data_IF_969196182586
#
_entry.id   IF_969196182586
#
_cell.length_a   1.000
_cell.length_b   1.000
_cell.length_c   1.000
_cell.angle_alpha   90.00
_cell.angle_beta   90.00
_cell.angle_gamma   90.00
#
_symmetry.space_group_name_H-M   'P 1'
#
loop_
_entity.id
_entity.type
_entity.pdbx_description
1 polymer ?
#
# COMPACT_ATOMS: atom_id res chain seq x y z
N UNK A 1 -17.08 -16.15 -0.95
CA UNK A 1 -16.26 -17.16 0.58
C UNK A 1 -15.41 -17.47 0.79
N UNK A 2 -15.24 -19.01 0.32
CA UNK A 2 -14.12 -19.88 0.26
C UNK A 2 -13.19 -19.40 0.39
N UNK A 3 -12.50 -18.69 -1.14
CA UNK A 3 -11.18 -18.44 -1.19
C UNK A 3 -10.41 -17.55 -0.47
N UNK A 4 -11.18 -17.06 0.34
CA UNK A 4 -10.46 -15.64 1.40
C UNK A 4 -9.96 -16.95 2.78
N UNK A 5 -11.22 -17.49 3.09
CA UNK A 5 -11.00 -18.89 4.10
C UNK A 5 -9.45 -19.47 3.97
N UNK A 6 -9.39 -19.87 2.51
CA UNK A 6 -7.92 -20.43 2.05
C UNK A 6 -6.68 -19.87 2.34
N UNK A 7 -6.61 -18.45 2.02
CA UNK A 7 -5.48 -18.16 2.16
C UNK A 7 -5.07 -17.58 3.77
N UNK A 8 -6.19 -17.33 4.55
CA UNK A 8 -5.88 -17.08 5.61
C UNK A 8 -5.54 -18.19 6.33
N UNK A 9 -6.34 -19.62 6.49
CA UNK A 9 -5.84 -20.76 6.80
C UNK A 9 -4.07 -21.11 6.18
N UNK A 10 -3.81 -20.85 5.03
CA UNK A 10 -2.66 -21.04 4.48
C UNK A 10 -1.43 -19.80 5.16
N UNK A 11 -2.01 -18.84 5.52
CA UNK A 11 -1.40 -17.42 6.18
C UNK A 11 -0.86 -18.56 7.63
N UNK A 12 -1.91 -18.71 8.16
CA UNK A 12 -1.66 -18.85 9.37
C UNK A 12 -0.74 -20.41 9.91
N UNK A 13 -1.00 -21.25 8.89
CA UNK A 13 0.28 -22.33 8.92
C UNK A 13 1.43 -21.90 8.57
N UNK A 14 1.57 -21.12 7.14
CA UNK A 14 3.21 -20.07 7.60
C UNK A 14 3.47 -19.44 8.47
N UNK A 15 2.54 -19.05 8.96
CA UNK A 15 3.31 -18.36 10.63
C UNK A 15 3.38 -19.33 11.63
N UNK A 16 2.42 -20.56 11.94
CA UNK A 16 3.20 -21.06 12.98
C UNK A 16 4.20 -22.19 12.48
N UNK A 17 4.99 -22.69 11.03
CA UNK A 17 5.88 -23.49 10.82
C UNK A 17 7.30 -22.37 10.88
N UNK A 18 7.03 -20.74 10.73
CA UNK A 18 8.17 -20.00 11.05
C UNK A 18 8.29 -20.18 12.94
N UNK A 19 7.75 -20.07 13.62
CA UNK A 19 8.02 -20.33 14.84
C UNK A 19 8.37 -21.58 15.21
N UNK A 20 8.04 -23.30 14.55
CA UNK A 20 8.54 -24.00 14.77
C UNK A 20 9.91 -24.31 14.13
N UNK A 21 10.47 -23.34 12.95
CA UNK A 21 11.64 -23.04 11.92
C UNK A 21 12.43 -22.48 13.23
N UNK A 22 12.46 -21.58 13.91
CA UNK A 22 12.66 -20.78 14.83
C UNK A 22 13.10 -21.44 15.98
N UNK A 23 12.24 -22.58 16.76
CA UNK A 23 12.50 -23.33 17.96
C UNK A 23 13.00 -24.32 17.37
N UNK A 24 13.40 -25.05 16.38
CA UNK A 24 14.08 -26.22 15.52
C UNK A 24 15.77 -25.49 15.78
N UNK A 25 15.78 -24.39 15.37
CA UNK A 25 16.99 -23.28 15.14
C UNK A 25 17.62 -23.26 16.59
N UNK A 26 16.99 -22.99 17.73
CA UNK A 26 17.35 -22.52 18.83
C UNK A 26 17.85 -24.41 19.39
N UNK A 27 16.93 -25.04 19.52
CA UNK A 27 16.87 -26.65 19.61
C UNK A 27 18.46 -27.34 18.87
N UNK A 28 18.77 -26.72 17.54
CA UNK A 28 19.54 -27.20 17.24
C UNK A 28 21.26 -26.74 17.19
N UNK A 29 20.74 -25.76 17.91
CA UNK A 29 21.87 -24.38 17.86
C UNK A 29 22.67 -25.19 19.76
N UNK A 30 21.22 -25.60 20.32
CA UNK A 30 21.64 -25.50 21.60
C UNK A 30 22.41 -26.97 22.13
N UNK A 31 21.57 -28.27 20.85
CA UNK A 31 22.59 -29.22 20.75
C UNK A 31 23.73 -28.89 20.44
N UNK A 32 24.24 -28.70 19.25
CA UNK A 32 25.35 -28.42 18.72
C UNK A 32 26.29 -27.66 19.78
N UNK A 33 26.11 -26.83 20.42
CA UNK A 33 26.89 -26.26 21.72
C UNK A 33 27.23 -26.88 22.64
N UNK A 34 26.40 -27.45 23.01
CA UNK A 34 26.47 -28.75 24.20
C UNK A 34 26.90 -29.85 23.70
N UNK A 35 27.11 -30.39 22.40
CA UNK A 35 27.97 -31.64 22.14
C UNK A 35 29.37 -31.02 21.89
N UNK A 36 29.66 -29.95 21.28
CA UNK A 36 31.04 -29.78 20.80
C UNK A 36 32.04 -29.54 22.43
N UNK A 37 30.91 -28.83 23.45
CA UNK A 37 31.78 -28.94 24.60
C UNK A 37 31.50 -30.30 25.04
N UNK A 38 30.78 -31.34 25.37
CA UNK A 38 30.78 -32.73 25.35
C UNK A 38 32.21 -33.18 25.03
N UNK A 39 32.70 -33.33 23.75
CA UNK A 39 33.30 -33.30 22.62
C UNK A 39 35.01 -32.74 23.17
N UNK A 40 34.60 -31.64 23.79
CA UNK A 40 35.96 -31.13 24.13
C UNK A 40 36.44 -31.77 25.03
N UNK A 41 35.43 -31.73 26.44
CA UNK A 41 35.62 -32.45 28.06
C UNK A 41 36.53 -33.96 27.67
N UNK A 42 35.74 -34.70 26.88
CA UNK A 42 36.12 -36.17 26.45
C UNK A 42 37.40 -36.02 25.47
N UNK A 43 37.82 -35.05 24.74
CA UNK A 43 39.47 -35.27 24.00
C UNK A 43 40.49 -34.92 25.44
N UNK A 44 40.18 -34.02 26.23
CA UNK A 44 40.72 -33.69 27.75
C UNK A 44 40.99 -34.85 28.23
N UNK A 45 39.74 -35.55 28.76
CA UNK A 45 40.07 -36.68 29.89
C UNK A 45 41.07 -37.90 29.06
N UNK A 46 40.74 -38.03 27.29
CA UNK A 46 41.71 -39.00 26.89
C UNK A 46 42.93 -38.57 27.02
N UNK A 47 43.26 -37.11 26.78
CA UNK A 47 44.64 -36.50 26.66
C UNK A 47 45.61 -36.44 28.19
N UNK A 48 44.56 -36.64 28.79
CA UNK A 48 45.03 -36.78 30.49
C UNK A 48 45.03 -38.13 30.79
N UNK A 49 44.78 -38.58 30.27
CA UNK A 49 44.58 -40.59 30.51
C UNK A 49 45.98 -40.80 30.06
N UNK A 50 46.28 -40.63 28.72
CA UNK A 50 47.55 -40.36 28.00
C UNK A 50 48.81 -40.23 28.87
N UNK A 51 48.75 -38.61 29.69
CA UNK A 51 49.65 -38.36 30.26
C UNK A 51 49.94 -38.90 31.65
N UNK A 52 48.81 -39.69 31.94
CA UNK A 52 49.40 -40.86 32.96
C UNK A 52 50.24 -42.10 32.74
N UNK A 53 50.05 -42.30 31.53
CA UNK A 53 50.19 -44.01 31.16
C UNK A 53 51.56 -43.39 30.65
N UNK A 54 51.93 -42.36 30.29
CA UNK A 54 52.95 -42.23 29.64
C UNK A 54 53.88 -41.68 30.66
N UNK A 55 53.85 -41.03 31.36
CA UNK A 55 54.59 -40.59 33.20
C UNK A 55 55.17 -42.31 33.39
N UNK A 56 54.00 -43.26 34.00
CA UNK A 56 54.57 -44.33 34.09
C UNK A 56 55.52 -45.10 33.46
N UNK A 57 55.49 -44.98 31.79
CA UNK A 57 55.94 -45.94 30.99
C UNK A 57 57.45 -44.75 30.88
N UNK A 58 57.54 -43.77 31.23
CA UNK A 58 58.88 -42.69 31.56
C UNK A 58 59.64 -43.59 32.72
N UNK A 59 58.93 -43.22 33.51
CA UNK A 59 59.62 -43.88 35.10
C UNK A 59 60.25 -45.06 34.48
N UNK A 60 59.52 -46.00 34.38
CA UNK A 60 60.24 -47.74 34.51
C UNK A 60 61.40 -47.85 33.58
N UNK A 61 60.95 -46.95 32.46
CA UNK A 61 61.95 -46.74 31.11
C UNK A 61 63.38 -46.18 31.44
N UNK A 62 63.22 -45.31 32.21
CA UNK A 62 64.31 -44.33 32.60
C UNK A 62 65.07 -45.04 33.91
N UNK A 63 64.46 -45.43 35.10
CA UNK A 63 65.56 -46.27 35.65
C UNK A 63 65.72 -47.69 35.26
N UNK A 64 65.17 -48.37 34.31
CA UNK A 64 65.86 -49.11 33.69
C UNK A 64 67.11 -48.71 32.99
N UNK A 65 67.01 -48.22 32.15
CA UNK A 65 68.32 -47.56 31.25
C UNK A 65 68.82 -46.85 32.35
N UNK A 66 68.72 -46.01 32.85
CA UNK A 66 69.69 -45.63 34.36
C UNK A 66 70.82 -47.12 34.94
N UNK A 67 69.99 -47.99 35.60
CA UNK A 67 70.32 -49.50 35.56
C UNK A 67 71.55 -50.14 34.83
N UNK A 68 71.18 -49.84 33.59
CA UNK A 68 71.99 -50.78 32.63
C UNK A 68 73.53 -50.22 32.35
N UNK A 69 72.92 -48.74 31.97
CA UNK A 69 74.29 -47.75 31.57
C UNK A 69 75.08 -46.91 32.84
N UNK A 70 74.50 -46.81 33.69
CA UNK A 70 74.50 -45.93 34.69
C UNK A 70 75.08 -44.26 34.55
N UNK A 71 74.58 -44.29 33.05
CA UNK A 71 74.87 -42.48 32.48
C UNK A 71 73.09 -41.86 33.67
N UNK A 72 74.06 -40.92 34.25
CA UNK A 72 73.05 -40.04 34.80
C UNK A 72 72.17 -39.33 34.63
N UNK A 73 72.55 -38.78 33.17
CA UNK A 73 70.82 -38.56 32.71
C UNK A 73 69.65 -39.03 32.79
N UNK A 74 69.73 -40.18 32.53
CA UNK A 74 68.46 -40.80 32.66
C UNK A 74 67.93 -41.15 33.93
N UNK A 75 68.44 -40.98 35.65
CA UNK A 75 68.39 -40.56 36.88
C UNK A 75 67.62 -39.12 36.76
N UNK A 76 68.62 -37.97 36.13
CA UNK A 76 67.83 -37.06 36.09
C UNK A 76 66.70 -36.80 35.20
N UNK A 77 66.50 -37.22 34.08
CA UNK A 77 65.13 -37.46 33.84
C UNK A 77 63.92 -38.27 34.53
N UNK A 78 64.47 -39.12 35.28
CA UNK A 78 63.30 -39.51 36.38
C UNK A 78 63.08 -38.78 37.30
N UNK A 79 64.01 -38.44 38.17
CA UNK A 79 63.94 -36.95 39.13
C UNK A 79 62.93 -36.06 38.58
N UNK A 80 63.15 -35.05 37.38
CA UNK A 80 62.41 -34.61 36.78
C UNK A 80 60.92 -34.54 36.97
N UNK A 81 60.81 -36.30 35.95
CA UNK A 81 59.31 -35.95 36.31
C UNK A 81 58.84 -36.47 37.24
N UNK A 82 59.35 -36.67 38.56
CA UNK A 82 58.92 -36.40 39.80
C UNK A 82 58.35 -35.78 40.40
N UNK A 83 59.50 -34.54 40.48
CA UNK A 83 60.00 -33.72 41.44
C UNK A 83 59.54 -32.41 40.75
N UNK A 84 59.74 -32.17 39.59
CA UNK A 84 59.58 -30.88 38.51
C UNK A 84 58.18 -31.02 37.70
N UNK A 85 58.51 -31.86 36.67
CA UNK A 85 57.09 -32.10 36.00
C UNK A 85 55.35 -32.19 36.42
N UNK A 86 55.71 -33.38 37.27
CA UNK A 86 54.56 -33.98 38.06
C UNK A 86 53.36 -34.19 36.95
N UNK A 87 53.72 -34.46 36.09
CA UNK A 87 52.71 -34.56 34.57
C UNK A 87 51.95 -35.83 35.34
N UNK A 88 51.55 -37.12 35.60
CA UNK A 88 50.76 -37.90 36.55
C UNK A 88 49.78 -37.45 37.50
N UNK A 89 50.10 -36.31 38.99
CA UNK A 89 49.53 -35.91 39.83
C UNK A 89 48.88 -34.83 39.01
N UNK A 90 49.41 -33.89 37.75
CA UNK A 90 48.50 -32.83 37.44
C UNK A 90 47.38 -33.36 35.98
N UNK A 91 47.61 -34.32 35.62
CA UNK A 91 46.60 -35.51 34.80
C UNK A 91 45.39 -36.21 35.90
N UNK A 92 45.89 -36.75 36.85
CA UNK A 92 44.74 -37.11 37.80
C UNK A 92 43.72 -35.71 38.35
N UNK A 93 44.68 -34.29 39.03
CA UNK A 93 43.37 -33.49 38.61
C UNK A 93 42.73 -32.86 37.82
N UNK A 94 43.60 -32.80 36.54
CA UNK A 94 42.46 -32.67 35.45
C UNK A 94 41.41 -33.39 34.80
N UNK A 95 41.56 -34.59 35.44
CA UNK A 95 40.39 -35.99 35.33
C UNK A 95 39.46 -35.40 36.17
N UNK A 96 40.01 -35.17 37.52
CA UNK A 96 38.54 -34.59 38.52
C UNK A 96 38.16 -33.32 38.21
N UNK A 97 38.55 -32.92 37.48
CA UNK A 97 38.40 -31.25 37.57
C UNK A 97 36.97 -31.73 36.11
N UNK A 98 37.49 -31.90 35.07
CA UNK A 98 36.69 -32.60 33.89
C UNK A 98 35.42 -33.76 34.40
N UNK A 99 35.24 -33.97 35.34
CA UNK A 99 33.90 -34.16 36.02
C UNK A 99 34.16 -35.53 36.10
N UNK A 100 35.35 -36.77 35.64
CA UNK A 100 35.33 -37.88 35.70
C UNK A 100 34.49 -38.91 36.98
N UNK A 101 34.13 -39.62 36.57
CA UNK A 101 33.07 -40.62 37.60
C UNK A 101 33.96 -41.06 39.12
N UNK A 102 33.78 -40.86 39.99
CA UNK A 102 34.48 -41.70 40.84
C UNK A 102 35.13 -42.87 41.45
N UNK A 103 34.57 -43.80 40.92
CA UNK A 103 34.78 -44.90 40.57
C UNK A 103 36.06 -45.14 39.69
N UNK A 104 36.20 -44.43 38.69
CA UNK A 104 36.95 -44.10 37.82
C UNK A 104 38.80 -43.56 38.14
N UNK A 105 38.08 -42.57 38.74
CA UNK A 105 39.29 -42.18 39.46
C UNK A 105 39.86 -42.77 40.66
N UNK A 106 38.87 -43.11 41.15
CA UNK A 106 39.94 -44.57 42.10
C UNK A 106 40.43 -45.29 41.42
N UNK A 107 40.62 -46.14 40.30
CA UNK A 107 41.26 -46.79 39.76
C UNK A 107 42.52 -45.83 38.94
N UNK A 108 42.53 -44.54 38.82
CA UNK A 108 43.95 -43.93 38.92
C UNK A 108 44.90 -43.42 39.87
N UNK A 109 44.00 -43.75 41.34
CA UNK A 109 44.20 -43.42 42.71
C UNK A 109 45.22 -44.71 42.87
N UNK A 110 44.56 -45.28 42.60
CA UNK A 110 45.30 -46.71 43.13
C UNK A 110 46.77 -47.06 41.86
N UNK A 111 46.71 -46.77 40.33
CA UNK A 111 47.55 -46.70 40.18
C UNK A 111 48.56 -45.55 40.26
N UNK A 112 48.21 -44.88 41.08
CA UNK A 112 49.55 -43.82 41.50
C UNK A 112 49.81 -44.27 42.89
N UNK A 113 49.23 -45.30 43.74
CA UNK A 113 49.77 -45.28 44.92
C UNK A 113 50.44 -46.60 44.66
N UNK A 114 49.83 -47.67 43.62
CA UNK A 114 50.96 -48.77 43.51
C UNK A 114 52.06 -48.01 42.92
N UNK A 115 52.49 -46.89 41.77
CA UNK A 115 53.33 -46.12 41.56
C UNK A 115 54.28 -45.45 42.55
N UNK A 116 53.88 -45.12 44.12
CA UNK A 116 54.66 -44.51 44.71
C UNK A 116 55.39 -45.75 45.37
N UNK A 117 54.66 -46.81 45.56
CA UNK A 117 55.73 -48.10 46.26
C UNK A 117 56.28 -48.53 45.28
N UNK A 118 56.38 -48.47 44.18
CA UNK A 118 57.70 -48.75 42.81
C UNK A 118 58.70 -48.15 43.17
N UNK A 119 58.37 -46.67 43.56
CA UNK A 119 59.58 -45.62 43.26
C UNK A 119 60.26 -45.92 44.26
N UNK A 120 59.88 -46.45 45.91
CA UNK A 120 60.86 -47.06 46.54
C UNK A 120 61.65 -47.78 46.01
N UNK A 121 61.38 -49.37 45.70
CA UNK A 121 62.47 -49.99 44.86
C UNK A 121 63.25 -49.19 43.75
N UNK A 122 63.08 -48.31 42.86
CA UNK A 122 63.62 -48.04 41.94
C UNK A 122 64.61 -47.19 42.75
N UNK A 123 63.87 -46.20 43.64
CA UNK A 123 65.33 -45.16 44.19
C UNK A 123 66.62 -46.30 44.95
N UNK A 124 65.82 -47.26 45.40
CA UNK A 124 66.88 -48.64 46.06
C UNK A 124 67.87 -48.70 44.80
N UNK A 125 67.97 -49.36 43.90
CA UNK A 125 68.56 -49.57 42.32
C UNK A 125 69.09 -48.64 42.14
N UNK A 126 68.38 -47.14 42.05
CA UNK A 126 69.52 -46.04 41.42
C UNK A 126 70.28 -45.77 42.62
N UNK A 127 69.89 -45.99 44.02
CA UNK A 127 70.96 -45.90 45.08
C UNK A 127 72.45 -46.96 44.98
N UNK A 128 72.22 -48.05 44.67
CA UNK A 128 72.87 -49.15 44.36
C UNK A 128 74.20 -48.67 43.42
N UNK A 129 73.38 -47.81 42.06
CA UNK A 129 73.95 -47.83 40.67
C UNK A 129 75.39 -46.42 41.35
N UNK A 130 74.50 -45.79 41.90
CA UNK A 130 75.24 -44.05 42.07
C UNK A 130 76.63 -44.80 43.15
N UNK A 131 76.23 -45.56 44.40
CA UNK A 131 77.22 -46.64 44.93
C UNK A 131 78.47 -46.85 43.93
N UNK A 132 77.93 -47.81 43.36
CA UNK A 132 79.12 -48.58 42.55
C UNK A 132 80.19 -47.28 41.75
N UNK A 133 79.42 -46.57 41.11
CA UNK A 133 80.50 -45.56 40.31
C UNK A 133 80.89 -44.47 41.32
N UNK A 134 81.10 -44.82 42.54
CA UNK A 134 81.89 -43.93 43.27
C UNK A 134 80.75 -42.21 43.49
N UNK A 135 80.48 -42.03 42.96
CA UNK A 135 79.19 -40.65 43.25
C UNK A 135 78.85 -39.97 44.77
N UNK A 136 79.23 -39.27 44.56
CA UNK A 136 78.94 -38.46 46.47
C UNK A 136 77.56 -38.01 46.35
N UNK A 137 77.08 -38.02 47.80
CA UNK A 137 75.62 -37.79 48.25
C UNK A 137 74.80 -36.32 47.58
N UNK A 138 76.39 -35.66 47.40
CA UNK A 138 76.02 -33.85 46.80
C UNK A 138 75.62 -33.93 45.73
N UNK A 139 76.26 -35.13 44.52
CA UNK A 139 75.54 -35.24 43.40
C UNK A 139 74.29 -36.30 42.69
N UNK A 140 73.56 -36.91 44.23
CA UNK A 140 72.60 -37.74 43.67
C UNK A 140 71.66 -36.61 44.02
N UNK A 141 70.43 -37.22 43.64
CA UNK A 141 68.84 -36.76 43.41
C UNK A 141 68.45 -36.66 45.27
N UNK A 142 67.57 -36.40 45.89
CA UNK A 142 68.37 -35.61 47.20
C UNK A 142 67.60 -37.48 47.63
N UNK A 143 65.89 -37.63 47.46
CA UNK A 143 65.72 -38.96 47.50
C UNK A 143 66.50 -40.09 47.25
N UNK A 144 67.46 -40.42 46.65
CA UNK A 144 68.37 -41.10 46.62
C UNK A 144 69.42 -41.46 47.19
N UNK A 145 70.14 -39.64 47.94
CA UNK A 145 71.16 -39.80 48.77
C UNK A 145 70.21 -39.75 50.14
N UNK A 146 69.15 -39.25 50.44
CA UNK A 146 68.59 -40.00 52.03
C UNK A 146 68.21 -41.37 52.01
N UNK A 147 68.10 -42.02 50.92
CA UNK A 147 68.05 -43.29 50.48
C UNK A 147 68.60 -44.28 52.22
N UNK A 148 67.97 -45.17 53.11
CA UNK A 148 69.00 -45.52 54.20
C UNK A 148 69.67 -47.08 52.73
N UNK A 149 71.34 -46.92 53.02
CA UNK A 149 71.34 -48.00 52.16
C UNK A 149 71.30 -49.57 53.04
N UNK A 150 71.26 -50.70 53.02
CA UNK A 150 70.58 -51.59 53.58
C UNK A 150 72.02 -52.56 54.26
N UNK A 151 72.22 -52.97 55.42
CA UNK A 151 73.15 -53.51 55.88
C UNK A 151 73.90 -54.41 54.57
N UNK A 152 73.22 -55.72 54.19
CA UNK A 152 73.31 -56.35 52.86
C UNK A 152 74.06 -55.82 52.05
N UNK A 153 73.05 -54.38 51.52
CA UNK A 153 73.65 -53.87 49.83
C UNK A 153 75.17 -52.95 50.54
N UNK A 154 75.48 -52.46 51.58
CA UNK A 154 76.89 -52.37 52.14
C UNK A 154 78.19 -52.85 51.68
N UNK A 155 78.10 -54.29 51.82
CA UNK A 155 78.78 -55.59 51.90
C UNK A 155 79.31 -56.02 50.77
N UNK A 156 78.03 -55.33 49.58
CA UNK A 156 78.37 -55.68 48.12
C UNK A 156 79.49 -55.43 46.91
N UNK A 157 80.29 -56.17 46.37
CA UNK A 157 81.26 -55.17 45.84
C UNK A 157 80.22 -54.48 44.71
N UNK A 158 81.47 -53.24 44.32
CA UNK A 158 80.84 -52.61 43.22
C UNK A 158 80.27 -53.22 41.56
N UNK A 159 80.81 -54.40 41.51
CA UNK A 159 80.07 -55.24 40.69
C UNK A 159 78.77 -55.29 41.10
N UNK A 160 78.74 -56.61 42.13
CA UNK A 160 77.83 -57.21 42.57
C UNK A 160 76.70 -55.44 42.74
N UNK A 161 76.91 -54.76 43.05
CA UNK A 161 75.87 -53.40 43.32
C UNK A 161 75.04 -53.53 41.82
N UNK A 162 76.03 -53.66 41.04
CA UNK A 162 75.71 -53.43 39.69
C UNK A 162 74.50 -54.33 38.83
N UNK A 163 74.51 -55.70 39.42
CA UNK A 163 73.70 -57.12 39.06
C UNK A 163 72.71 -56.87 39.74
N UNK A 164 72.95 -56.51 41.06
CA UNK A 164 71.69 -56.57 42.32
C UNK A 164 70.52 -55.53 41.44
N UNK A 165 71.30 -53.81 41.09
CA UNK A 165 70.50 -53.13 40.80
C UNK A 165 69.64 -53.48 39.33
N UNK A 166 70.65 -54.10 38.43
CA UNK A 166 69.82 -54.23 37.35
C UNK A 166 68.85 -55.32 37.66
N UNK A 167 68.87 -56.71 38.55
CA UNK A 167 67.97 -57.49 38.87
C UNK A 167 66.84 -56.99 39.33
N UNK A 168 66.99 -55.74 40.30
CA UNK A 168 65.69 -55.51 40.65
C UNK A 168 64.67 -54.44 39.85
N UNK A 169 65.07 -54.41 38.92
CA UNK A 169 63.93 -53.24 38.06
C UNK A 169 63.92 -54.39 36.35
N UNK A 170 64.71 -55.43 36.43
CA UNK A 170 64.62 -56.67 34.99
C UNK A 170 64.10 -57.32 35.43
N UNK A 171 64.22 -58.36 36.56
CA UNK A 171 63.25 -59.20 37.08
C UNK A 171 61.62 -59.30 37.06
N UNK A 172 61.05 -60.55 37.45
CA UNK A 172 59.61 -61.18 37.31
C UNK A 172 58.90 -59.88 38.35
N UNK A 173 59.25 -60.08 39.23
CA UNK A 173 58.76 -59.23 40.63
C UNK A 173 59.00 -58.28 40.28
N UNK A 174 59.78 -57.30 39.89
CA UNK A 174 59.26 -55.91 38.74
C UNK A 174 58.20 -56.14 38.15
N UNK A 175 58.36 -56.43 37.11
CA UNK A 175 57.35 -56.90 36.10
C UNK A 175 55.76 -57.23 36.32
N UNK A 176 55.91 -57.61 37.73
CA UNK A 176 54.48 -57.95 38.78
C UNK A 176 54.12 -56.66 39.50
N UNK A 177 55.41 -56.02 40.02
CA UNK A 177 54.43 -54.64 40.57
C UNK A 177 54.20 -53.64 39.70
N UNK A 178 55.12 -53.71 37.97
CA UNK A 178 54.68 -52.97 37.13
C UNK A 178 53.06 -52.96 36.58
N UNK A 179 53.15 -54.12 36.56
CA UNK A 179 51.76 -54.81 36.22
C UNK A 179 50.27 -53.93 37.14
N UNK A 180 50.63 -54.69 38.42
CA UNK A 180 49.49 -53.53 39.45
C UNK A 180 49.54 -52.28 38.93
N UNK A 181 50.33 -51.45 38.78
CA UNK A 181 50.00 -49.80 38.22
C UNK A 181 49.24 -49.90 36.51
N UNK A 182 49.56 -51.64 36.18
CA UNK A 182 49.16 -51.05 34.57
C UNK A 182 47.79 -51.56 34.79
N UNK A 183 47.46 -52.14 35.37
CA UNK A 183 46.08 -53.48 35.72
C UNK A 183 44.99 -51.93 35.62
N UNK A 184 44.74 -51.23 36.99
CA UNK A 184 43.70 -50.42 36.82
C UNK A 184 43.49 -49.23 35.94
N UNK A 185 45.11 -48.72 35.17
CA UNK A 185 45.35 -47.91 34.33
C UNK A 185 44.31 -48.20 32.74
N UNK A 186 44.42 -49.98 32.57
CA UNK A 186 44.26 -50.53 31.46
C UNK A 186 42.52 -50.12 31.96
N UNK A 187 42.18 -50.45 33.06
CA UNK A 187 40.58 -50.70 33.38
C UNK A 187 40.05 -49.22 33.08
N UNK A 188 40.68 -48.31 33.88
CA UNK A 188 40.31 -47.08 33.24
C UNK A 188 40.45 -46.52 31.97
N UNK A 189 41.21 -46.46 31.46
CA UNK A 189 41.41 -46.31 29.95
C UNK A 189 39.49 -47.21 29.33
N UNK A 190 39.31 -48.51 29.84
CA UNK A 190 38.46 -49.48 28.89
C UNK A 190 37.11 -48.91 29.66
N UNK A 191 36.79 -48.37 30.37
CA UNK A 191 35.72 -47.43 31.52
C UNK A 191 35.45 -45.55 30.23
N UNK A 192 36.30 -45.07 30.34
CA UNK A 192 36.44 -44.01 29.56
C UNK A 192 36.29 -44.17 28.29
N UNK A 193 36.78 -44.97 27.43
CA UNK A 193 36.73 -45.33 25.87
C UNK A 193 35.07 -45.72 26.36
N UNK A 194 34.43 -46.50 27.21
CA UNK A 194 33.03 -46.86 26.58
C UNK A 194 32.04 -45.92 27.14
N UNK A 195 31.98 -45.22 28.21
CA UNK A 195 31.96 -43.85 28.13
C UNK A 195 31.71 -42.68 27.15
N UNK A 196 33.16 -42.25 26.30
CA UNK A 196 33.21 -41.55 25.58
C UNK A 196 32.64 -41.82 24.10
N UNK A 197 32.43 -43.46 24.29
CA UNK A 197 31.90 -43.82 23.02
C UNK A 197 30.10 -43.97 23.09
N UNK A 198 29.61 -43.94 24.26
CA UNK A 198 28.42 -43.51 24.58
C UNK A 198 27.60 -42.06 24.70
N UNK A 199 28.67 -41.27 25.08
CA UNK A 199 28.38 -39.89 25.04
C UNK A 199 28.36 -39.85 23.50
N UNK A 200 29.19 -40.21 22.76
CA UNK A 200 29.08 -39.56 21.22
C UNK A 200 28.25 -39.83 20.55
N UNK A 201 27.62 -41.36 20.63
CA UNK A 201 26.47 -41.98 19.97
C UNK A 201 25.23 -41.11 20.47
N UNK A 202 25.17 -40.82 22.08
CA UNK A 202 23.99 -40.19 22.32
C UNK A 202 24.03 -38.54 21.82
N UNK A 203 25.13 -38.16 21.76
CA UNK A 203 24.95 -36.65 21.04
C UNK A 203 24.75 -36.79 19.91
N UNK A 204 25.04 -37.20 19.46
CA UNK A 204 25.38 -37.48 17.76
C UNK A 204 23.44 -38.02 17.21
N UNK A 205 23.25 -38.98 17.90
CA UNK A 205 21.83 -39.01 17.24
C UNK A 205 21.09 -37.97 18.21
N UNK A 206 21.04 -37.12 18.60
CA UNK A 206 20.19 -36.08 19.13
C UNK A 206 21.03 -34.97 18.54
N UNK A 207 22.00 -34.77 17.47
CA UNK A 207 22.31 -33.56 17.09
C UNK A 207 21.38 -33.82 15.58
N UNK A 208 21.85 -35.19 15.23
CA UNK A 208 20.95 -35.33 14.02
C UNK A 208 19.11 -35.33 13.86
N UNK A 209 18.74 -35.47 14.88
CA UNK A 209 17.36 -35.52 15.15
C UNK A 209 16.91 -33.96 14.91
N UNK A 210 17.78 -33.05 15.89
CA UNK A 210 17.51 -31.83 15.70
C UNK A 210 17.69 -31.05 14.41
N UNK A 211 18.79 -31.53 13.70
CA UNK A 211 19.01 -31.26 12.20
C UNK A 211 17.58 -31.62 11.15
N UNK A 212 17.41 -32.82 11.48
CA UNK A 212 16.64 -32.95 10.49
C UNK A 212 15.03 -32.40 11.24
N UNK A 213 14.43 -31.90 12.03
CA UNK A 213 13.62 -31.21 12.07
C UNK A 213 13.86 -30.12 11.61
N UNK A 214 15.05 -29.04 12.24
CA UNK A 214 15.19 -27.97 11.55
C UNK A 214 15.47 -27.94 10.12
N UNK A 215 15.52 -28.93 9.09
CA UNK A 215 15.76 -29.12 7.41
C UNK A 215 14.01 -29.47 7.39
N UNK A 216 13.42 -30.43 7.99
CA UNK A 216 11.90 -30.85 7.55
C UNK A 216 11.13 -29.17 8.09
N UNK A 217 11.07 -28.35 8.90
CA UNK A 217 10.64 -27.34 9.74
C UNK A 217 10.86 -25.73 8.24
N UNK A 218 11.83 -25.93 7.98
CA UNK A 218 12.83 -25.21 6.77
C UNK A 218 11.84 -25.39 5.57
N UNK A 219 11.77 -26.74 5.04
CA UNK A 219 11.33 -26.72 3.66
C UNK A 219 9.50 -27.01 3.91
N UNK A 220 9.24 -27.34 5.55
CA UNK A 220 7.94 -27.08 4.93
C UNK A 220 7.00 -25.67 4.83
N UNK A 221 8.07 -24.84 5.87
CA UNK A 221 7.99 -23.21 6.23
C UNK A 221 7.70 -22.79 4.07
N UNK A 222 9.36 -23.33 3.59
CA UNK A 222 9.70 -22.61 1.82
C UNK A 222 8.64 -23.20 1.25
N UNK A 223 7.99 -24.65 1.09
CA UNK A 223 6.74 -24.72 0.75
C UNK A 223 5.15 -23.72 0.61
N UNK A 224 5.24 -23.79 2.15
CA UNK A 224 3.78 -22.55 2.34
C UNK A 224 3.83 -21.76 1.70
N UNK A 225 5.04 -21.01 1.98
CA UNK A 225 5.64 -19.89 1.58
C UNK A 225 5.11 -19.57 -0.11
N UNK A 226 5.70 -20.60 -0.70
CA UNK A 226 6.01 -20.78 -2.06
C UNK A 226 4.11 -20.94 -2.44
N UNK A 227 3.51 -22.00 -1.74
CA UNK A 227 2.14 -21.79 -1.76
C UNK A 227 0.97 -20.56 -1.56
N UNK A 228 1.11 -20.30 -0.79
CA UNK A 228 0.70 -18.36 -1.03
C UNK A 228 1.43 -17.41 -1.54
N UNK A 229 2.44 -17.38 -2.09
CA UNK A 229 2.23 -16.48 -3.30
C UNK A 229 2.24 -17.26 -4.98
N UNK A 230 2.00 -18.26 -4.53
CA UNK A 230 1.03 -18.88 -5.74
C UNK A 230 -0.44 -18.63 -6.18
N UNK A 231 -0.83 -19.09 -4.58
CA UNK A 231 -2.24 -18.50 -4.04
C UNK A 231 -2.77 -16.64 -4.92
N UNK A 232 -1.48 -16.00 -4.20
CA UNK A 232 -1.87 -14.79 -4.11
C UNK A 232 -1.66 -13.92 -5.52
N UNK A 233 -0.71 -14.83 -6.38
CA UNK A 233 -0.67 -14.26 -7.56
C UNK A 233 -1.67 -14.66 -8.66
N UNK A 234 -2.55 -15.99 -8.40
CA UNK A 234 -4.07 -15.91 -9.26
C UNK A 234 -4.65 -15.99 -8.55
N UNK A 235 -4.82 -15.75 -7.43
CA UNK A 235 -6.40 -14.87 -6.76
C UNK A 235 -6.57 -13.55 -7.16
N UNK A 236 -5.16 -12.65 -6.92
CA UNK A 236 -5.24 -11.17 -7.18
C UNK A 236 -4.70 -10.83 -7.92
N UNK A 237 -3.47 -11.31 -8.66
CA UNK A 237 -2.38 -10.62 -9.81
C UNK A 237 -2.91 -11.32 -10.85
N UNK A 238 -3.55 -12.04 -11.25
CA UNK A 238 -4.11 -12.55 -12.41
C UNK A 238 -6.17 -11.51 -12.60
N UNK A 239 -6.48 -11.60 -11.64
CA UNK A 239 -7.93 -11.29 -11.90
C UNK A 239 -7.68 -9.57 -12.47
N UNK A 240 -6.83 -8.51 -11.65
CA UNK A 240 -6.52 -7.32 -11.50
C UNK A 240 -6.08 -7.37 -12.64
N UNK A 241 -4.89 -8.46 -13.09
CA UNK A 241 -4.19 -7.82 -14.83
C UNK A 241 -5.87 -8.39 -15.72
N UNK A 242 -6.61 -9.14 -15.67
CA UNK A 242 -7.82 -9.10 -16.69
C UNK A 242 -8.74 -7.92 -16.46
N UNK A 243 -8.85 -7.63 -15.38
CA UNK A 243 -9.52 -6.36 -14.97
C UNK A 243 -8.82 -5.12 -16.06
N UNK A 244 -7.29 -4.66 -15.71
CA UNK A 244 -6.95 -3.82 -16.08
C UNK A 244 -6.92 -3.97 -17.93
N UNK A 245 -6.48 -5.21 -18.39
CA UNK A 245 -6.38 -5.45 -19.45
C UNK A 245 -8.35 -5.13 -20.42
N UNK A 246 -8.59 -5.63 -19.86
CA UNK A 246 -10.10 -5.41 -20.38
C UNK A 246 -10.59 -3.52 -20.28
N UNK A 247 -10.21 -3.29 -19.79
CA UNK A 247 -10.16 -1.78 -19.35
C UNK A 247 -9.42 -0.95 -20.56
N UNK A 248 -8.09 -1.56 -20.60
CA UNK A 248 -7.42 -0.59 -21.56
C UNK A 248 -7.99 -0.73 -23.17
N UNK A 249 -8.18 -2.11 -23.18
CA UNK A 249 -8.76 -2.18 -24.27
C UNK A 249 -10.61 -1.79 -24.74
N UNK A 250 -11.21 -1.29 -23.71
CA UNK A 250 -12.64 -1.46 -23.98
C UNK A 250 -12.66 0.28 -25.03
N UNK A 251 -13.43 0.32 -25.77
CA UNK A 251 -13.68 1.68 -26.22
C UNK A 251 -14.25 2.57 -25.36
N UNK A 252 -13.46 3.58 -25.05
CA UNK A 252 -13.99 4.38 -23.93
C UNK A 252 -15.47 5.13 -24.40
N UNK A 253 -16.54 4.81 -25.79
CA UNK A 253 -17.72 5.13 -25.50
C UNK A 253 -18.82 4.16 -25.13
N UNK A 254 -18.00 3.31 -24.91
CA UNK A 254 -19.06 2.13 -25.29
C UNK A 254 -19.58 1.91 -23.25
N UNK A 255 -20.67 2.48 -22.90
CA UNK A 255 -21.33 2.51 -22.03
C UNK A 255 -22.03 0.84 -21.24
N UNK A 256 -22.09 0.71 -22.43
CA UNK A 256 -22.81 -0.99 -22.18
C UNK A 256 -21.63 -2.29 -21.90
N UNK A 257 -20.09 -1.72 -21.75
CA UNK A 257 -19.39 -2.76 -20.99
C UNK A 257 -19.39 -2.77 -19.90
N UNK A 258 -19.24 -4.40 -19.03
CA UNK A 258 -19.26 -5.10 -17.97
C UNK A 258 -17.95 -5.46 -17.51
N UNK A 259 -17.76 -5.58 -16.38
CA UNK A 259 -16.53 -6.11 -16.05
C UNK A 259 -17.49 -7.54 -15.22
N UNK A 260 -16.92 -8.68 -15.54
CA UNK A 260 -17.21 -9.78 -14.62
C UNK A 260 -16.99 -10.21 -13.41
N UNK A 261 -17.91 -10.00 -12.31
CA UNK A 261 -17.79 -10.10 -10.95
C UNK A 261 -16.40 -11.62 -10.82
N UNK A 262 -14.95 -11.79 -10.54
CA UNK A 262 -14.47 -12.53 -10.26
C UNK A 262 -13.40 -12.43 -9.53
N UNK A 263 -12.97 -13.59 -8.78
CA UNK A 263 -11.76 -13.46 -7.78
C UNK A 263 -12.58 -13.43 -6.86
N UNK A 264 -11.60 -12.83 -5.46
CA UNK A 264 -11.67 -12.62 -4.04
C UNK A 264 -12.90 -11.77 -4.08
N UNK A 265 -13.60 -11.61 -2.67
CA UNK A 265 -14.68 -10.89 -2.24
C UNK A 265 -13.99 -9.20 -3.51
N UNK A 266 -12.76 -8.77 -2.58
CA UNK A 266 -12.71 -7.27 -2.97
C UNK A 266 -12.42 -7.01 -4.68
N UNK A 267 -12.19 -8.21 -5.19
CA UNK A 267 -12.04 -7.85 -6.90
C UNK A 267 -13.41 -7.81 -7.38
N UNK A 268 -14.50 -8.66 -7.10
CA UNK A 268 -15.51 -8.62 -7.21
C UNK A 268 -16.19 -7.37 -6.86
N UNK A 269 -16.08 -6.93 -5.78
CA UNK A 269 -16.78 -5.97 -5.40
C UNK A 269 -16.08 -4.76 -6.41
N UNK A 270 -15.12 -4.31 -6.53
CA UNK A 270 -14.31 -3.92 -7.49
C UNK A 270 -14.66 -3.66 -8.82
N UNK A 271 -15.53 -4.86 -9.63
CA UNK A 271 -15.77 -5.28 -10.88
C UNK A 271 -17.07 -4.91 -10.87
N UNK A 272 -18.06 -4.85 -9.62
CA UNK A 272 -19.30 -4.53 -9.00
C UNK A 272 -19.66 -2.72 -9.18
N UNK A 273 -18.95 -2.38 -8.79
CA UNK A 273 -18.70 -0.91 -8.62
C UNK A 273 -18.69 -0.11 -9.76
N UNK A 274 -17.49 -0.41 -10.46
CA UNK A 274 -17.50 -0.03 -11.64
C UNK A 274 -18.51 -0.90 -12.98
N UNK A 275 -19.22 -1.34 -12.83
CA UNK A 275 -20.79 -1.28 -13.24
C UNK A 275 -21.11 -0.64 -13.09
N UNK A 276 -21.22 -0.57 -11.71
CA UNK A 276 -22.68 0.58 -11.48
C UNK A 276 -22.40 1.54 -11.70
N UNK A 277 -21.13 2.26 -11.97
CA UNK A 277 -20.31 3.49 -12.05
C UNK A 277 -21.13 3.64 -13.88
N UNK A 278 -20.48 2.73 -14.50
CA UNK A 278 -20.73 3.06 -15.69
C UNK A 278 -21.93 3.03 -15.93
N UNK A 279 -23.04 2.53 -15.64
CA UNK A 279 -24.33 2.38 -15.73
C UNK A 279 -25.03 3.37 -15.27
N UNK A 280 -24.83 4.37 -14.54
CA UNK A 280 -24.65 5.46 -14.05
C UNK A 280 -24.53 6.69 -14.64
N UNK A 281 -23.15 6.41 -15.67
CA UNK A 281 -22.73 7.17 -16.31
C UNK A 281 -23.60 7.33 -17.50
N UNK A 282 -23.59 6.21 -18.34
CA UNK A 282 -24.66 5.97 -19.79
C UNK A 282 -26.30 6.70 -19.13
N UNK A 283 -26.69 6.64 -18.17
CA UNK A 283 -27.95 7.50 -17.77
C UNK A 283 -27.83 8.81 -18.03
N UNK A 284 -26.59 9.44 -17.45
CA UNK A 284 -26.65 10.48 -17.63
C UNK A 284 -26.50 11.05 -18.93
N UNK A 285 -25.39 10.19 -19.98
CA UNK A 285 -25.57 11.04 -20.78
C UNK A 285 -26.97 10.82 -22.08
N UNK A 286 -27.34 9.86 -21.66
CA UNK A 286 -28.74 9.41 -22.73
C UNK A 286 -29.91 10.60 -21.77
N UNK A 287 -29.69 11.05 -20.80
CA UNK A 287 -30.04 12.27 -20.41
C UNK A 287 -29.87 13.60 -20.94
N UNK A 288 -28.64 13.76 -21.03
CA UNK A 288 -27.93 15.00 -21.69
C UNK A 288 -28.44 14.80 -23.34
N UNK A 289 -28.63 14.11 -24.24
CA UNK A 289 -29.21 13.86 -25.62
C UNK A 289 -30.19 13.62 -25.56
N UNK A 290 -31.14 13.60 -24.71
CA UNK A 290 -32.44 13.89 -24.91
C UNK A 290 -32.52 15.58 -24.16
N UNK A 291 -31.95 16.41 -23.16
CA UNK A 291 -31.94 17.48 -23.26
C UNK A 291 -31.66 18.41 -24.47
N UNK A 292 -30.69 17.80 -25.11
CA UNK A 292 -30.09 18.84 -26.73
C UNK A 292 -31.03 18.62 -27.42
N UNK A 293 -31.62 17.31 -27.59
CA UNK A 293 -32.81 17.18 -28.67
C UNK A 293 -33.89 18.17 -28.18
N UNK A 294 -34.51 18.44 -27.16
CA UNK A 294 -35.40 19.14 -26.57
C UNK A 294 -35.11 20.57 -26.95
N UNK A 295 -33.69 21.12 -26.74
CA UNK A 295 -33.25 22.12 -26.66
C UNK A 295 -33.24 22.87 -28.76
N UNK A 296 -33.35 21.66 -29.52
CA UNK A 296 -33.20 21.76 -30.27
C UNK A 296 -34.57 22.13 -31.58
N UNK A 297 -35.51 21.64 -30.84
CA UNK A 297 -36.52 21.26 -31.28
C UNK A 297 -37.24 22.82 -30.62
N UNK A 298 -37.05 23.11 -29.18
CA UNK A 298 -37.43 24.52 -29.09
C UNK A 298 -36.72 26.06 -29.82
N UNK A 299 -35.66 25.36 -30.20
CA UNK A 299 -34.97 26.86 -31.07
C UNK A 299 -35.43 26.74 -32.66
N UNK A 300 -35.67 25.50 -33.24
CA UNK A 300 -36.53 25.30 -34.14
C UNK A 300 -37.93 25.98 -34.27
N UNK A 301 -38.26 25.66 -33.03
CA UNK A 301 -40.04 26.81 -32.91
C UNK A 301 -40.10 27.94 -32.51
N UNK A 302 -38.92 28.51 -32.03
CA UNK A 302 -38.65 29.45 -32.00
C UNK A 302 -38.07 30.65 -33.23
N UNK A 303 -37.33 30.00 -33.82
CA UNK A 303 -36.96 30.07 -35.50
C UNK A 303 -38.20 30.49 -36.54
N UNK A 304 -39.37 30.00 -36.34
CA UNK A 304 -40.60 29.58 -36.80
C UNK A 304 -41.46 30.72 -36.12
N UNK A 305 -41.54 31.08 -34.62
CA UNK A 305 -42.00 32.21 -34.47
C UNK A 305 -41.22 33.54 -35.20
N UNK A 306 -40.34 33.03 -35.40
CA UNK A 306 -39.12 34.90 -35.60
C UNK A 306 -39.63 35.04 -36.82
N UNK A 307 -39.54 34.04 -38.03
CA UNK A 307 -40.04 34.17 -39.13
C UNK A 307 -41.34 35.02 -39.71
N UNK A 308 -42.26 34.43 -38.53
CA UNK A 308 -43.70 34.47 -38.83
C UNK A 308 -43.54 36.12 -38.19
N UNK A 309 -43.10 36.57 -36.77
CA UNK A 309 -43.11 37.98 -36.36
C UNK A 309 -42.62 38.60 -37.95
N UNK A 310 -41.44 38.59 -38.41
CA UNK A 310 -40.98 39.17 -39.61
C UNK A 310 -41.98 39.18 -40.60
N UNK A 311 -43.06 38.26 -40.93
CA UNK A 311 -44.00 38.43 -41.96
C UNK A 311 -45.11 39.63 -41.50
N UNK A 312 -45.43 39.29 -40.41
CA UNK A 312 -46.64 40.46 -39.46
C UNK A 312 -46.04 41.53 -39.21
N UNK A 313 -44.80 41.77 -39.50
CA UNK A 313 -44.37 43.17 -38.94
C UNK A 313 -44.54 43.84 -41.06
N UNK A 314 -44.17 42.98 -41.62
CA UNK A 314 -44.02 43.40 -43.15
C UNK A 314 -45.37 43.98 -43.62
N UNK A 315 -46.64 42.83 -42.61
CA UNK A 315 -47.73 43.48 -43.32
C UNK A 315 -48.16 44.49 -42.41
N UNK A 316 -47.80 44.86 -41.57
CA UNK A 316 -48.26 46.11 -40.84
C UNK A 316 -47.73 47.54 -41.17
N UNK A 317 -46.53 47.30 -41.58
CA UNK A 317 -45.59 48.50 -42.73
C UNK A 317 -46.58 49.06 -43.93
N UNK A 318 -46.84 47.87 -44.41
CA UNK A 318 -47.54 48.22 -45.75
C UNK A 318 -49.08 48.51 -45.45
N UNK A 319 -49.93 48.03 -44.50
CA UNK A 319 -50.63 48.61 -43.82
C UNK A 319 -50.91 49.73 -43.51
N UNK A 320 -49.77 50.29 -42.54
CA UNK A 320 -49.76 51.43 -42.31
C UNK A 320 -49.23 52.45 -43.48
N UNK A 321 -48.43 52.32 -44.42
CA UNK A 321 -48.51 52.37 -45.84
C UNK A 321 -49.25 52.95 -46.75
N UNK A 322 -50.55 51.74 -46.53
CA UNK A 322 -51.58 52.34 -46.98
C UNK A 322 -52.91 53.66 -46.42
N UNK A 323 -52.18 53.33 -45.14
CA UNK A 323 -53.49 54.15 -44.23
C UNK A 323 -52.93 55.71 -44.16
N UNK A 324 -51.82 55.73 -44.18
CA UNK A 324 -51.27 56.88 -44.42
C UNK A 324 -51.08 57.95 -46.14
N UNK A 325 -51.55 56.82 -47.10
CA UNK A 325 -51.80 57.34 -48.12
C UNK A 325 -53.51 57.62 -48.69
N UNK A 326 -54.25 57.03 -47.73
CA UNK A 326 -55.72 57.48 -47.28
C UNK A 326 -55.61 58.04 -46.88
N UNK A 327 -55.14 58.15 -45.87
CA UNK A 327 -55.31 60.10 -44.95
C UNK A 327 -54.61 61.22 -45.74
N UNK A 328 -53.32 60.94 -46.33
CA UNK A 328 -53.47 62.01 -47.63
C UNK A 328 -54.28 62.57 -48.83
N UNK A 329 -55.70 61.60 -49.21
CA UNK A 329 -56.19 61.43 -50.45
C UNK A 329 -57.14 61.99 -49.33
N UNK A 330 -57.94 61.84 -48.00
CA UNK A 330 -58.90 62.34 -47.41
C UNK A 330 -58.73 64.18 -47.35
N UNK A 331 -57.25 64.02 -46.32
CA UNK A 331 -56.48 65.31 -46.51
C UNK A 331 -57.08 66.19 -47.41
N UNK A 332 -56.76 66.14 -49.00
CA UNK A 332 -56.86 66.37 -50.14
C UNK A 332 -58.56 66.60 -50.45
N UNK A 333 -58.98 65.58 -50.42
CA UNK A 333 -60.57 65.74 -50.49
C UNK A 333 -61.19 66.86 -49.26
N UNK A 334 -60.69 66.80 -48.03
CA UNK A 334 -61.30 68.00 -47.57
C UNK A 334 -60.87 69.35 -48.04
N UNK A 335 -59.84 70.03 -48.37
CA UNK A 335 -58.91 70.46 -48.67
C UNK A 335 -60.06 71.29 -50.07
N UNK A 336 -60.77 70.62 -51.04
CA UNK A 336 -61.10 70.68 -52.13
C UNK A 336 -62.64 71.06 -51.39
N UNK A 337 -63.51 70.53 -50.52
CA UNK A 337 -64.63 70.44 -50.22
C UNK A 337 -64.36 72.07 -49.22
N UNK A 338 -63.25 72.60 -48.32
CA UNK A 338 -63.18 74.08 -47.88
C UNK A 338 -63.16 74.93 -49.44
N UNK A 339 -62.50 74.86 -50.41
CA UNK A 339 -62.41 75.40 -51.84
C UNK A 339 -64.18 75.50 -51.90
N UNK A 340 -64.77 74.62 -52.37
CA UNK A 340 -66.55 74.71 -52.57
C UNK A 340 -67.17 75.46 -51.50
N UNK A 341 -66.66 75.42 -50.41
CA UNK A 341 -67.17 75.88 -49.46
C UNK A 341 -67.42 77.15 -49.79
N UNK A 342 -65.98 77.90 -49.60
CA UNK A 342 -65.47 79.05 -50.03
C UNK A 342 -66.45 80.20 -51.17
N UNK A 343 -66.42 78.97 -52.60
CA UNK A 343 -67.52 79.28 -53.57
C UNK A 343 -68.41 80.03 -53.21
N UNK A 344 -69.47 78.83 -52.46
CA UNK A 344 -70.65 78.74 -52.28
C UNK A 344 -71.33 79.51 -51.54
N UNK A 345 -69.54 80.08 -50.70
CA UNK A 345 -70.19 81.02 -49.58
C UNK A 345 -70.36 82.97 -50.23
N UNK A 346 -69.29 82.45 -51.66
CA UNK A 346 -69.65 83.64 -52.57
C UNK A 346 -70.65 84.01 -53.29
N UNK A 347 -71.76 82.97 -53.39
CA UNK A 347 -72.54 82.82 -54.31
C UNK A 347 -73.68 83.10 -53.65
N UNK A 348 -73.87 82.48 -52.11
CA UNK A 348 -74.66 83.08 -51.26
C UNK A 348 -74.64 84.44 -51.34
N UNK A 349 -73.73 85.20 -51.33
CA UNK A 349 -73.49 86.66 -51.25
C UNK A 349 -73.96 86.83 -52.02
N UNK A 350 -73.73 86.76 -53.57
CA UNK A 350 -74.41 87.33 -54.47
C UNK A 350 -75.39 86.87 -54.48
N UNK A 351 -76.57 85.86 -54.37
CA UNK A 351 -77.90 85.68 -54.43
C UNK A 351 -78.22 86.80 -53.60
N UNK A 352 -77.40 86.90 -52.32
CA UNK A 352 -78.30 88.16 -51.00
C UNK A 352 -78.33 89.28 -52.23
N UNK A 353 -77.39 89.54 -52.66
CA UNK A 353 -77.14 91.17 -53.07
C UNK A 353 -78.34 91.11 -54.22
N UNK A 354 -78.27 90.06 -55.37
CA UNK A 354 -79.34 89.76 -56.34
C UNK A 354 -80.64 90.09 -55.71
N UNK A 355 -81.20 89.50 -54.88
CA UNK A 355 -82.24 89.25 -53.91
C UNK A 355 -82.48 91.28 -53.26
N UNK A 356 -81.36 91.33 -52.72
CA UNK A 356 -81.71 92.94 -52.43
C UNK A 356 -81.95 93.61 -53.42
N UNK A 357 -81.60 93.53 -54.89
CA UNK A 357 -81.73 94.30 -55.88
C UNK A 357 -83.03 94.28 -56.47
N UNK A 358 -83.62 92.92 -56.42
CA UNK A 358 -84.67 92.41 -56.77
C UNK A 358 -85.74 93.08 -55.81
N UNK A 359 -85.54 93.24 -54.74
CA UNK A 359 -86.81 93.82 -53.68
C UNK A 359 -87.03 95.65 -53.69
N UNK A 360 -85.40 96.01 -54.09
CA UNK A 360 -85.40 97.53 -54.37
C UNK A 360 -86.66 98.00 -55.86
N UNK A 361 -86.36 96.97 -57.31
CA UNK A 361 -87.24 97.20 -58.19
C UNK A 361 -88.36 97.05 -57.74
N UNK A 362 -88.58 96.42 -57.08
CA UNK A 362 -89.97 95.62 -56.97
C UNK A 362 -90.83 96.95 -55.61
N UNK A 363 -89.84 97.49 -55.29
CA UNK A 363 -90.60 98.46 -54.04
C UNK A 363 -90.56 100.22 -55.04
N UNK A 364 -89.92 99.82 -56.26
CA UNK A 364 -90.08 100.92 -57.16
C UNK A 364 -91.15 100.85 -58.13
N UNK A 365 -91.53 99.68 -58.75
CA UNK A 365 -92.58 99.10 -59.21
C UNK A 365 -93.99 99.65 -58.57
N UNK A 366 -94.10 99.61 -57.24
CA UNK A 366 -94.94 99.62 -56.02
C UNK A 366 -95.28 101.12 -55.91
N UNK A 367 -94.00 101.76 -56.41
CA UNK A 367 -94.23 103.36 -56.26
C UNK A 367 -95.13 104.07 -57.36
N UNK A 368 -94.69 103.36 -58.48
CA UNK A 368 -94.83 104.09 -59.85
C UNK A 368 -96.07 103.30 -60.39
N UNK A 369 -96.86 101.89 -59.33
CA UNK A 369 -98.29 101.70 -59.99
C UNK A 369 -99.08 102.64 -58.73
N UNK A 370 -98.58 102.98 -57.29
CA UNK A 370 -99.27 103.98 -56.49
C UNK A 370 -99.52 105.60 -57.49
N UNK A 371 -98.22 106.11 -58.04
CA UNK A 371 -98.43 107.27 -59.03
C UNK A 371 -99.58 106.76 -59.82
N UNK A 372 -99.74 105.60 -60.49
CA UNK A 372 -100.56 105.58 -61.56
C UNK A 372 -102.29 105.87 -60.95
N UNK A 373 -102.23 105.25 -60.00
CA UNK A 373 -102.98 105.11 -58.90
C UNK A 373 -104.01 106.56 -58.92
N UNK A 374 -102.68 107.13 -58.47
CA UNK A 374 -103.48 108.92 -58.65
C UNK A 374 -103.09 109.42 -59.67
N UNK A 375 -103.15 109.08 -60.86
CA UNK A 375 -103.20 109.57 -62.16
C UNK A 375 -104.59 109.22 -62.32
N UNK A 376 -105.28 108.03 -62.30
CA UNK A 376 -106.15 108.02 -62.23
C UNK A 376 -107.57 108.12 -61.43
N UNK A 377 -107.19 108.31 -60.40
CA UNK A 377 -108.25 108.93 -59.32
C UNK A 377 -108.72 110.54 -59.96
N UNK A 378 -107.26 111.12 -60.66
CA UNK A 378 -107.27 112.56 -61.10
C UNK A 378 -108.14 112.68 -62.28
N UNK A 379 -107.91 111.96 -62.78
CA UNK A 379 -108.83 110.98 -64.50
C UNK A 379 -110.28 111.00 -64.38
N UNK A 380 -110.79 110.17 -62.77
CA UNK A 380 -112.01 110.41 -62.67
C UNK A 380 -112.67 111.61 -61.71
N UNK A 381 -111.94 112.21 -61.35
CA UNK A 381 -112.58 113.63 -60.77
C UNK A 381 -112.85 114.18 -61.66
N UNK A 382 -111.85 114.35 -62.66
CA UNK A 382 -112.07 115.38 -64.14
C UNK A 382 -112.99 114.70 -64.53
N UNK A 383 -113.50 113.50 -65.13
CA UNK A 383 -114.71 113.23 -65.67
C UNK A 383 -115.76 113.37 -64.88
N UNK A 384 -115.80 113.05 -63.94
CA UNK A 384 -116.92 113.81 -62.80
C UNK A 384 -117.34 115.11 -62.78
N UNK A 385 -116.19 115.95 -62.81
CA UNK A 385 -116.23 117.74 -63.53
C UNK A 385 -117.04 117.47 -64.65
N UNK A 386 -116.75 116.43 -65.91
CA UNK A 386 -117.35 116.90 -67.04
C UNK A 386 -118.66 116.32 -67.02
N UNK A 387 -119.34 115.63 -66.09
CA UNK A 387 -120.76 114.92 -65.98
C UNK A 387 -121.51 115.95 -65.19
N UNK A 388 -120.89 116.84 -64.19
CA UNK A 388 -121.50 118.06 -63.95
C UNK A 388 -121.85 119.13 -64.94
N UNK A 389 -120.87 119.43 -65.64
CA UNK A 389 -121.12 120.39 -66.74
C UNK A 389 -122.13 120.06 -67.81
N UNK A 390 -122.29 118.43 -68.03
CA UNK A 390 -122.73 118.15 -68.79
C UNK A 390 -124.30 118.20 -68.51
N UNK A 391 -124.63 117.95 -67.44
CA UNK A 391 -125.84 118.11 -66.43
C UNK A 391 -126.48 119.89 -66.44
N UNK A 392 -125.37 120.43 -66.34
CA UNK A 392 -125.51 121.98 -66.37
C UNK A 392 -125.87 122.49 -68.14
N UNK A 393 -125.26 122.11 -69.01
CA UNK A 393 -125.75 121.97 -70.55
C UNK A 393 -127.38 121.68 -70.53
N UNK A 394 -127.55 120.28 -69.86
CA UNK A 394 -129.05 119.64 -70.02
C UNK A 394 -129.96 120.59 -69.44
N UNK A 395 -129.37 121.10 -68.42
CA UNK A 395 -130.61 122.15 -67.89
C UNK A 395 -130.79 123.48 -68.30
N UNK A 396 -129.61 124.18 -69.23
CA UNK A 396 -129.80 125.25 -69.88
C UNK A 396 -130.47 124.95 -71.47
N UNK A 397 -130.18 123.66 -71.61
CA UNK A 397 -131.04 123.67 -72.76
C UNK A 397 -132.81 123.23 -72.91
N UNK A 398 -133.25 122.36 -71.63
CA UNK A 398 -133.91 122.47 -71.36
C UNK A 398 -134.34 124.00 -70.99
N UNK A 399 -134.01 125.19 -70.42
CA UNK A 399 -134.87 126.49 -70.25
C UNK A 399 -134.97 126.74 -71.73
N UNK A 400 -133.87 126.95 -72.77
CA UNK A 400 -134.04 127.16 -74.03
C UNK A 400 -135.02 126.66 -74.65
N UNK A 401 -135.49 125.28 -74.48
CA UNK A 401 -136.93 124.79 -74.95
C UNK A 401 -138.32 125.87 -74.33
N UNK A 402 -138.20 126.03 -73.40
CA UNK A 402 -139.31 126.84 -72.39
C UNK A 402 -139.15 128.14 -72.60
N UNK A 403 -138.01 128.28 -73.81
CA UNK A 403 -138.68 130.02 -73.92
C UNK A 403 -139.02 130.10 -75.27
N UNK A 404 -139.07 129.10 -76.17
CA UNK A 404 -139.83 128.95 -77.41
C UNK A 404 -141.08 128.73 -77.05
N UNK A 405 -141.37 128.48 -76.84
CA UNK A 405 -143.39 127.81 -76.32
C UNK A 405 -143.48 129.71 -75.66
#
# INVERSE_FOLDING_TARGET
>A
MRQSLITKIAAIVAMILGVVTVISVVVAFRTSSASDEAIKRQSESLAAARTIQDSSALLTNTVRAFTATGDVAWSDKYWNEILVAKNQPKALQKLTDLGTPADEIALTKQASANSAELVKLETRAMRLVFDAKGITPDKMPAAVAEWKVLPEDAKLSAEDKLVLARQLVHGDAYAAEVAKIMAPITEFNTKLATRVQADVDSNTDQRHAAQIALTASAVGLLAALIGLLVLFSTQLGRVVSDYTAALRHRDPKDMSFRLAPTGVVETRELAEAFNTQNELAADMIGRIAGSAHSLADTARDLSGTATHLGDIAGATSRGSDAAAHAAQGVSGNVSTVAAGTEEMNASIQEIATAASHASQVAQQAAQEAGQTQLIVDKLSSSSQLIGDVMKTITSIAEQTNLLAL
#
